data_IF_260848301212
#
_entry.id   IF_260848301212
#
_cell.length_a   1.000
_cell.length_b   1.000
_cell.length_c   1.000
_cell.angle_alpha   90.00
_cell.angle_beta   90.00
_cell.angle_gamma   90.00
#
_symmetry.space_group_name_H-M   'P 1'
#
loop_
_entity.id
_entity.type
_entity.pdbx_description
1 polymer ?
#
# COMPACT_ATOMS: atom_id res chain seq x y z
N UNK A 1 1.00 -17.81 -28.30
CA UNK A 1 0.04 -17.18 -27.11
C UNK A 1 0.81 -16.38 -26.81
N UNK A 2 0.32 -15.26 -26.81
CA UNK A 2 0.91 -13.81 -26.13
C UNK A 2 1.25 -13.60 -24.70
N UNK A 3 2.84 -14.35 -23.89
CA UNK A 3 2.69 -14.36 -22.69
C UNK A 3 2.74 -13.05 -22.17
N UNK A 4 1.52 -12.87 -21.59
CA UNK A 4 1.91 -11.89 -20.95
C UNK A 4 2.15 -11.45 -19.36
N UNK A 5 3.31 -10.48 -19.04
CA UNK A 5 4.59 -10.89 -17.94
C UNK A 5 3.24 -9.68 -16.90
N UNK A 6 3.30 -10.51 -15.59
CA UNK A 6 2.78 -9.89 -14.56
C UNK A 6 3.57 -9.77 -13.07
N UNK A 7 3.71 -8.29 -12.85
CA UNK A 7 4.91 -8.30 -12.06
C UNK A 7 4.08 -7.19 -11.06
N UNK A 8 4.44 -7.03 -9.80
CA UNK A 8 4.58 -6.18 -8.89
C UNK A 8 5.61 -5.71 -9.03
N UNK A 9 5.54 -4.23 -9.21
CA UNK A 9 6.38 -3.42 -8.45
C UNK A 9 6.47 -2.45 -7.46
N UNK A 10 7.31 -2.69 -6.04
CA UNK A 10 7.13 -1.28 -5.10
C UNK A 10 8.06 -0.56 -4.98
N UNK A 11 7.71 0.72 -6.05
CA UNK A 11 8.84 2.00 -6.10
C UNK A 11 9.72 2.55 -4.80
N UNK A 12 8.84 2.04 -3.66
CA UNK A 12 9.60 2.31 -2.74
C UNK A 12 10.83 1.40 -1.90
N UNK A 13 10.32 0.06 -2.01
CA UNK A 13 11.03 -1.06 -2.11
C UNK A 13 11.87 -1.54 -2.53
N UNK A 14 11.84 -1.61 -4.05
CA UNK A 14 12.27 -2.49 -4.98
C UNK A 14 13.04 -1.44 -5.99
N UNK A 15 14.77 -2.14 -5.95
CA UNK A 15 15.42 -1.60 -6.95
C UNK A 15 15.35 -1.75 -8.71
N UNK A 16 14.95 -0.62 -9.55
CA UNK A 16 14.22 -0.88 -10.68
C UNK A 16 15.39 -1.67 -11.15
N UNK A 17 16.61 -1.19 -11.44
CA UNK A 17 17.74 -2.32 -11.87
C UNK A 17 17.70 -3.36 -11.43
N UNK A 18 17.75 -4.14 -10.36
CA UNK A 18 17.85 -5.14 -9.76
C UNK A 18 16.39 -6.24 -10.08
N UNK A 19 15.59 -5.27 -10.09
CA UNK A 19 14.18 -6.05 -10.51
C UNK A 19 14.20 -6.51 -12.29
N UNK A 20 14.57 -5.20 -13.19
CA UNK A 20 14.75 -5.69 -14.28
C UNK A 20 15.53 -6.68 -14.90
N UNK A 21 16.89 -7.03 -13.93
CA UNK A 21 17.73 -8.17 -14.33
C UNK A 21 16.95 -9.62 -13.77
N UNK A 22 16.24 -9.05 -13.17
CA UNK A 22 15.73 -10.96 -12.30
C UNK A 22 14.69 -11.35 -13.57
N UNK A 23 13.46 -9.92 -13.54
CA UNK A 23 13.13 -10.85 -14.80
C UNK A 23 13.56 -11.23 -15.93
N UNK A 24 15.11 -10.63 -16.43
CA UNK A 24 15.71 -11.41 -17.49
C UNK A 24 16.38 -12.37 -17.38
N UNK A 25 17.07 -12.81 -16.29
CA UNK A 25 17.87 -14.36 -15.31
C UNK A 25 16.27 -14.99 -15.18
N UNK A 26 15.16 -14.69 -15.09
CA UNK A 26 14.00 -15.65 -15.35
C UNK A 26 13.33 -16.17 -16.31
N UNK A 27 13.63 -15.29 -17.66
CA UNK A 27 13.22 -15.61 -18.75
C UNK A 27 11.78 -14.52 -19.41
N UNK A 28 11.41 -14.14 -18.26
CA UNK A 28 10.06 -13.13 -18.40
C UNK A 28 10.54 -11.83 -19.20
N UNK A 29 11.71 -11.47 -19.28
CA UNK A 29 12.27 -9.86 -19.92
C UNK A 29 12.95 -10.26 -21.04
N UNK A 30 12.77 -10.57 -22.56
CA UNK A 30 14.16 -9.76 -23.53
C UNK A 30 15.33 -8.63 -22.57
N UNK A 31 16.16 -9.12 -22.82
CA UNK A 31 17.09 -8.25 -23.26
C UNK A 31 17.36 -7.31 -23.60
N UNK A 32 16.81 -7.31 -25.13
CA UNK A 32 16.67 -5.71 -25.73
C UNK A 32 15.58 -5.29 -25.49
N UNK A 33 14.93 -5.77 -24.82
CA UNK A 33 13.23 -4.89 -24.24
C UNK A 33 13.63 -4.25 -22.96
N UNK A 34 14.77 -4.75 -22.23
CA UNK A 34 15.17 -4.14 -20.55
C UNK A 34 14.89 -2.61 -20.80
N UNK A 35 15.52 -1.65 -21.60
CA UNK A 35 15.42 -0.28 -21.42
C UNK A 35 13.81 0.25 -21.78
N UNK A 36 13.49 -0.38 -22.76
CA UNK A 36 11.91 0.10 -22.89
C UNK A 36 10.81 -0.02 -21.60
N UNK A 37 11.20 -1.65 -21.18
CA UNK A 37 10.63 -1.85 -20.17
C UNK A 37 11.14 -1.07 -18.63
N UNK A 38 11.81 -0.71 -18.33
CA UNK A 38 12.40 0.36 -17.38
C UNK A 38 11.52 1.97 -17.55
N UNK A 39 11.54 2.00 -19.07
CA UNK A 39 10.93 3.34 -18.83
C UNK A 39 9.73 3.60 -19.02
N UNK A 40 9.00 2.22 -19.26
CA UNK A 40 7.61 1.92 -19.06
C UNK A 40 7.54 1.80 -17.40
N UNK A 41 7.89 1.36 -16.86
CA UNK A 41 7.88 1.57 -14.95
C UNK A 41 7.65 2.63 -14.36
N UNK A 42 9.28 3.31 -15.04
CA UNK A 42 9.16 4.62 -14.61
C UNK A 42 7.87 5.73 -14.60
N UNK A 43 7.48 5.36 -15.98
CA UNK A 43 6.47 6.08 -16.89
C UNK A 43 4.80 5.75 -15.76
N UNK A 44 5.01 4.14 -15.04
CA UNK A 44 3.66 4.55 -14.48
C UNK A 44 3.56 4.46 -13.18
N UNK A 45 4.88 4.48 -12.77
CA UNK A 45 5.23 4.99 -10.95
C UNK A 45 4.52 6.39 -11.27
N UNK A 46 5.07 7.19 -12.19
CA UNK A 46 5.20 8.48 -11.92
C UNK A 46 3.75 9.03 -12.13
N UNK A 47 2.76 8.37 -12.77
CA UNK A 47 1.33 8.37 -13.07
C UNK A 47 0.70 8.19 -12.03
N UNK A 48 0.89 7.17 -11.32
CA UNK A 48 0.73 6.38 -10.07
C UNK A 48 1.15 7.49 -8.65
N UNK A 49 1.98 7.93 -9.10
CA UNK A 49 2.77 9.25 -7.69
C UNK A 49 1.70 9.87 -7.52
N UNK A 50 1.34 10.69 -9.15
CA UNK A 50 0.67 11.89 -9.48
C UNK A 50 -0.60 11.56 -8.90
N UNK A 51 -1.22 10.81 -9.37
CA UNK A 51 -2.44 10.18 -8.85
C UNK A 51 -3.09 10.13 -7.67
N UNK A 52 -1.83 9.53 -6.64
CA UNK A 52 -1.80 9.91 -4.93
C UNK A 52 -1.56 10.82 -4.27
N UNK A 53 -1.19 11.88 -5.32
CA UNK A 53 -0.48 13.30 -4.27
C UNK A 53 -2.48 14.15 -4.80
N UNK A 54 -2.83 13.59 -5.87
CA UNK A 54 -4.18 14.32 -6.26
C UNK A 54 -4.93 14.00 -5.23
N UNK A 55 -5.36 12.48 -5.47
CA UNK A 55 -6.07 11.75 -4.03
C UNK A 55 -5.90 12.32 -2.37
N UNK A 56 -4.39 12.87 -1.90
CA UNK A 56 -4.38 13.06 -1.02
C UNK A 56 -4.46 14.79 -0.65
N UNK A 57 -4.43 15.43 -1.39
CA UNK A 57 -5.12 17.18 -1.76
C UNK A 57 -6.52 16.93 -2.11
N UNK A 58 -7.16 16.11 -2.58
CA UNK A 58 -8.60 15.81 -2.50
C UNK A 58 -9.11 15.29 -1.12
N UNK A 59 -8.39 14.64 -0.26
CA UNK A 59 -9.04 14.24 0.82
C UNK A 59 -9.06 15.53 1.62
N UNK A 60 -7.49 15.96 1.57
CA UNK A 60 -7.45 17.56 2.46
C UNK A 60 -8.38 18.34 2.55
N UNK A 61 -8.45 19.28 0.98
CA UNK A 61 -10.25 19.59 0.78
C UNK A 61 -10.66 19.31 1.12
N UNK A 62 -11.21 17.98 0.89
CA UNK A 62 -13.04 17.44 1.37
C UNK A 62 -12.80 17.96 3.26
N UNK A 63 -11.54 17.32 4.16
CA UNK A 63 -11.45 17.55 5.19
C UNK A 63 -11.85 19.17 6.00
N UNK A 64 -11.01 20.25 5.11
CA UNK A 64 -11.34 21.43 5.08
C UNK A 64 -12.89 22.22 4.97
N UNK A 65 -13.23 21.36 3.52
CA UNK A 65 -14.38 21.67 3.72
C UNK A 65 -16.06 21.55 4.65
N UNK A 66 -15.52 20.23 4.95
CA UNK A 66 -16.39 19.57 6.54
C UNK A 66 -16.57 20.88 7.72
N UNK A 67 -17.82 20.89 7.86
CA UNK A 67 -18.83 21.39 8.51
C UNK A 67 -17.79 21.89 10.24
N UNK A 68 -18.10 22.40 10.77
CA UNK A 68 -17.41 22.55 12.40
C UNK A 68 -18.48 21.41 12.94
N UNK A 69 -19.58 21.15 12.96
CA UNK A 69 -20.24 20.10 13.54
C UNK A 69 -20.10 18.87 13.51
N UNK A 70 -19.63 18.23 12.19
CA UNK A 70 -18.87 17.39 11.53
C UNK A 70 -17.62 16.75 11.55
N UNK A 71 -16.80 17.91 11.99
CA UNK A 71 -15.61 17.81 12.57
C UNK A 71 -15.42 17.55 14.17
N UNK A 72 -16.34 18.36 15.09
CA UNK A 72 -16.75 18.04 16.48
C UNK A 72 -17.38 16.62 16.81
N UNK A 73 -18.27 15.92 15.90
CA UNK A 73 -18.68 14.54 15.82
C UNK A 73 -18.03 13.51 15.58
N UNK A 74 -17.01 13.95 14.96
CA UNK A 74 -15.72 12.88 14.53
C UNK A 74 -14.77 13.05 15.77
N UNK A 75 -14.38 13.89 16.43
CA UNK A 75 -13.53 14.02 17.28
C UNK A 75 -14.15 13.67 18.85
N UNK A 76 -15.85 13.45 19.19
CA UNK A 76 -16.67 13.03 20.32
C UNK A 76 -17.02 11.94 20.05
N UNK A 77 -16.56 10.71 18.97
CA UNK A 77 -16.99 10.09 18.40
C UNK A 77 -16.15 8.93 19.64
N UNK A 78 -16.12 8.22 20.16
CA UNK A 78 -15.87 7.25 21.16
C UNK A 78 -15.60 5.79 20.52
N UNK A 79 -14.67 5.15 20.31
CA UNK A 79 -14.22 3.95 19.97
C UNK A 79 -14.01 3.23 20.96
N UNK A 80 -15.04 2.33 21.56
CA UNK A 80 -14.83 1.20 22.71
C UNK A 80 -14.38 -0.10 22.12
N UNK A 81 -13.15 -0.33 22.79
CA UNK A 81 -12.48 -1.49 21.60
C UNK A 81 -12.76 -2.17 23.23
N UNK A 82 -13.77 -3.86 22.57
CA UNK A 82 -14.37 -4.32 23.78
C UNK A 82 -13.51 -5.90 23.37
N UNK A 83 -12.42 -5.90 24.27
CA UNK A 83 -11.75 -7.47 24.46
C UNK A 83 -12.37 -8.60 25.20
N UNK A 84 -12.40 -9.38 24.87
CA UNK A 84 -12.66 -10.99 25.21
C UNK A 84 -11.67 -10.94 26.27
N UNK A 85 -12.62 -11.34 27.44
CA UNK A 85 -11.60 -11.54 28.69
C UNK A 85 -11.24 -13.66 28.35
N UNK A 86 -9.92 -13.54 28.30
CA UNK A 86 -9.53 -14.75 28.31
C UNK A 86 -10.37 -15.92 29.53
N UNK A 87 -10.79 -16.32 28.53
CA UNK A 87 -11.32 -17.54 29.92
C UNK A 87 -10.68 -18.79 29.34
N UNK A 88 -10.50 -19.98 30.41
CA UNK A 88 -9.79 -21.43 29.88
C UNK A 88 -10.24 -21.87 28.37
N UNK A 89 -11.68 -21.47 28.11
CA UNK A 89 -11.96 -22.42 26.93
C UNK A 89 -11.71 -21.28 25.96
N UNK A 90 -11.20 -20.04 26.08
CA UNK A 90 -10.06 -18.88 25.12
C UNK A 90 -9.32 -19.57 24.13
N UNK A 91 -9.01 -19.55 23.16
CA UNK A 91 -7.58 -19.75 22.01
C UNK A 91 -6.56 -18.59 22.59
N UNK A 92 -5.48 -19.71 22.86
CA UNK A 92 -4.21 -18.84 23.07
C UNK A 92 -3.35 -18.18 21.88
N UNK A 93 -4.06 -16.56 22.16
CA UNK A 93 -4.02 -15.51 20.83
C UNK A 93 -2.31 -14.81 21.10
N UNK A 94 -1.64 -15.40 22.11
CA UNK A 94 -0.30 -15.05 22.51
C UNK A 94 1.00 -15.12 21.42
N UNK A 95 0.95 -15.97 20.36
CA UNK A 95 1.76 -15.58 19.44
C UNK A 95 1.41 -14.90 18.27
N UNK A 96 -0.09 -14.60 17.88
CA UNK A 96 -0.70 -13.45 16.93
C UNK A 96 -0.62 -12.37 17.60
N UNK A 97 -0.90 -11.70 19.06
CA UNK A 97 -0.36 -10.26 19.50
C UNK A 97 0.45 -9.57 18.54
N UNK A 98 0.13 -8.68 18.12
CA UNK A 98 1.13 -7.50 17.45
C UNK A 98 1.83 -6.62 18.89
N UNK A 99 2.69 -6.19 18.71
CA UNK A 99 3.75 -5.87 19.99
C UNK A 99 3.19 -4.08 20.20
N UNK A 100 2.79 -3.84 18.84
CA UNK A 100 2.49 -2.48 18.86
C UNK A 100 0.82 -1.95 19.57
N UNK A 101 -0.03 -3.11 19.91
CA UNK A 101 -1.38 -2.71 20.12
C UNK A 101 -1.41 -2.73 21.69
N UNK A 102 -2.11 -1.89 22.22
CA UNK A 102 -2.67 -1.42 23.77
C UNK A 102 -1.23 -0.90 24.39
N UNK A 103 -0.55 -0.50 23.75
CA UNK A 103 0.46 0.54 24.35
C UNK A 103 0.46 1.35 25.04
#
# INVERSE_FOLDING_TARGET
MDNNVFCEFDWELDELEEFTDNLIKEEELSEDQKDAFKNFVKEKVREAKKANREAREARKKALQKMSQETKAAFENRSFNKFYPVSTPDSPNVSKVKSPFINR
#
